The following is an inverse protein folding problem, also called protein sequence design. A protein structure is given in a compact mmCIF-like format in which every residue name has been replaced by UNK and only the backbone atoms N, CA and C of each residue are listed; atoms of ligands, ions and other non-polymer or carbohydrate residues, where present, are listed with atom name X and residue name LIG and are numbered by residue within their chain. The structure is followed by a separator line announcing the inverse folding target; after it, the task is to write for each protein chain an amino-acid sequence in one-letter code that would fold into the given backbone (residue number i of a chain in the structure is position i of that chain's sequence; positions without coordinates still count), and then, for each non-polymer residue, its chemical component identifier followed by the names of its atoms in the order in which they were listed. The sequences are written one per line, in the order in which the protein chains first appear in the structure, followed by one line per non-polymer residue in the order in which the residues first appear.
data_IF_742486987025
#
_entry.id   IF_742486987025
#
_cell.length_a   1.000
_cell.length_b   1.000
_cell.length_c   1.000
_cell.angle_alpha   90.00
_cell.angle_beta   90.00
_cell.angle_gamma   90.00
#
_symmetry.space_group_name_H-M   'P 1'
#
loop_
_entity.id
_entity.type
_entity.pdbx_description
1 polymer ?
#
# COMPACT_ATOMS: atom_id res chain seq x y z
N UNK A 1 14.28 12.57 0.81
CA UNK A 1 13.33 11.91 0.03
C UNK A 1 12.22 12.53 -0.09
N UNK A 2 11.26 12.95 -1.24
CA UNK A 2 10.10 13.80 -1.79
C UNK A 2 9.35 12.44 -1.91
N UNK A 3 8.10 12.53 -0.20
CA UNK A 3 7.23 11.81 -0.35
C UNK A 3 6.16 12.33 -1.07
N UNK A 4 5.37 11.22 -1.83
CA UNK A 4 4.40 11.70 -2.58
C UNK A 4 3.46 11.50 -2.27
N UNK A 5 2.56 12.73 -2.68
CA UNK A 5 1.45 13.60 -2.79
C UNK A 5 0.09 12.82 -3.00
N UNK A 6 0.02 12.26 -1.89
CA UNK A 6 -1.80 11.42 -2.22
C UNK A 6 -2.84 12.33 -2.12
N UNK A 7 -4.03 12.20 -3.12
CA UNK A 7 -4.92 12.57 -3.00
C UNK A 7 -6.10 11.56 -2.96
N UNK A 8 -7.26 11.38 -1.90
CA UNK A 8 -8.35 10.79 -1.86
C UNK A 8 -9.20 10.60 -3.06
N UNK A 9 -9.29 9.85 -4.06
CA UNK A 9 -9.96 9.59 -5.48
C UNK A 9 -10.94 9.01 -5.25
N UNK A 10 -12.36 8.14 -4.63
CA UNK A 10 -13.12 7.43 -4.67
C UNK A 10 -13.64 7.20 -6.18
N UNK A 11 -13.99 6.06 -6.35
CA UNK A 11 -14.25 5.51 -7.78
C UNK A 11 -15.53 4.58 -7.47
N UNK A 12 -16.35 4.59 -8.28
CA UNK A 12 -17.84 3.65 -8.23
C UNK A 12 -17.72 2.18 -7.66
N UNK A 13 -16.62 1.66 -7.74
CA UNK A 13 -16.24 0.38 -7.70
C UNK A 13 -15.21 0.29 -6.81
N UNK A 14 -14.85 1.76 -5.66
CA UNK A 14 -13.06 1.39 -5.10
C UNK A 14 -14.00 2.89 -4.23
N UNK A 15 -14.18 2.83 -3.05
CA UNK A 15 -14.71 4.38 -2.04
C UNK A 15 -13.20 4.80 -1.00
N UNK A 16 -12.29 3.73 -1.73
CA UNK A 16 -10.82 4.13 -0.89
C UNK A 16 -9.65 3.86 -2.56
N UNK A 17 -10.12 4.60 -3.05
CA UNK A 17 -8.56 4.74 -4.05
C UNK A 17 -8.36 6.12 -3.96
N UNK A 18 -6.77 6.23 -4.61
CA UNK A 18 -6.12 6.80 -4.06
C UNK A 18 -5.57 7.38 -5.74
N UNK A 19 -5.25 8.47 -5.80
CA UNK A 19 -4.37 9.23 -6.74
C UNK A 19 -2.82 9.98 -6.38
N UNK A 20 -2.18 10.07 -7.13
CA UNK A 20 -1.22 10.78 -7.28
C UNK A 20 -1.72 12.24 -7.36
N UNK A 21 -1.19 13.07 -6.48
CA UNK A 21 -1.23 14.92 -7.32
C UNK A 21 -0.62 15.54 -8.65
N UNK A 22 0.40 14.05 -8.60
CA UNK A 22 2.29 14.82 -9.51
C UNK A 22 2.35 13.59 -9.50
N UNK A 23 2.17 13.00 -10.62
CA UNK A 23 2.26 11.72 -11.04
C UNK A 23 4.02 11.38 -11.96
N UNK A 24 4.43 12.70 -12.34
CA UNK A 24 5.84 12.63 -12.52
C UNK A 24 6.78 12.98 -11.09
N UNK A 25 6.19 13.30 -10.05
CA UNK A 25 7.16 13.20 -8.68
C UNK A 25 7.50 12.00 -8.57
N UNK A 26 6.85 10.56 -9.14
CA UNK A 26 7.11 9.45 -8.60
C UNK A 26 8.27 8.85 -9.51
N UNK A 27 8.90 8.50 -9.06
CA UNK A 27 10.25 7.46 -9.27
C UNK A 27 9.72 6.21 -9.40
N UNK A 28 9.25 6.15 -11.07
CA UNK A 28 8.49 4.69 -11.44
C UNK A 28 9.93 3.73 -11.30
N UNK A 29 10.86 3.88 -11.68
CA UNK A 29 11.99 3.32 -11.86
C UNK A 29 12.22 2.39 -10.53
N UNK A 30 12.25 3.32 -9.26
CA UNK A 30 12.64 2.86 -7.98
C UNK A 30 11.68 2.22 -7.43
N UNK A 31 10.67 2.42 -7.70
CA UNK A 31 9.11 2.47 -7.53
C UNK A 31 9.20 0.65 -7.86
N UNK A 32 9.28 0.12 -8.91
CA UNK A 32 9.33 -0.91 -9.79
C UNK A 32 10.03 -1.96 -9.14
N UNK A 33 11.77 -1.42 -8.83
CA UNK A 33 12.46 -2.48 -8.41
C UNK A 33 12.65 -2.63 -6.79
N UNK A 34 11.26 -1.81 -6.09
CA UNK A 34 11.24 -2.42 -4.63
C UNK A 34 10.08 -3.10 -4.79
N UNK A 35 9.02 -2.90 -5.74
CA UNK A 35 7.72 -4.15 -5.95
C UNK A 35 8.45 -5.15 -6.17
N UNK A 36 9.26 -5.83 -7.67
CA UNK A 36 9.86 -6.56 -7.79
C UNK A 36 10.55 -7.44 -6.52
N UNK A 37 11.07 -6.44 -5.78
CA UNK A 37 11.84 -7.45 -4.61
C UNK A 37 10.43 -8.04 -3.60
N UNK A 38 9.06 -7.08 -3.65
CA UNK A 38 7.71 -7.71 -2.79
C UNK A 38 7.68 -8.79 -3.76
N UNK A 39 7.94 -9.32 -4.99
CA UNK A 39 7.30 -10.36 -5.64
C UNK A 39 8.15 -11.71 -5.60
N UNK A 40 8.96 -11.18 -5.31
CA UNK A 40 10.36 -12.44 -5.36
C UNK A 40 10.19 -12.82 -3.69
N UNK A 41 9.77 -11.86 -2.87
CA UNK A 41 10.06 -12.15 -1.24
C UNK A 41 9.10 -13.04 -1.22
N UNK A 42 9.70 -14.28 -0.12
CA UNK A 42 8.66 -14.96 0.55
C UNK A 42 8.11 -15.10 1.91
N UNK A 43 7.60 -15.18 2.28
CA UNK A 43 6.63 -15.19 3.23
C UNK A 43 6.77 -16.72 4.35
N UNK A 44 6.22 -16.93 5.32
CA UNK A 44 6.63 -17.54 6.61
C UNK A 44 5.86 -18.76 5.85
N UNK A 45 6.52 -20.08 5.34
CA UNK A 45 5.71 -21.42 4.72
C UNK A 45 5.78 -20.89 3.34
N UNK A 46 6.62 -20.29 2.88
CA UNK A 46 6.61 -20.15 1.55
C UNK A 46 5.15 -19.25 0.75
N UNK A 47 4.55 -18.16 1.33
CA UNK A 47 3.31 -17.91 1.11
C UNK A 47 3.75 -16.61 0.63
N UNK A 48 3.02 -15.55 -0.40
CA UNK A 48 3.60 -14.39 -1.33
C UNK A 48 2.90 -13.99 -1.53
N UNK A 49 3.08 -12.81 -1.87
CA UNK A 49 1.77 -11.75 -1.93
C UNK A 49 0.42 -11.62 -2.53
N UNK A 50 -0.21 -11.52 -1.92
CA UNK A 50 -1.70 -11.83 -3.25
C UNK A 50 -1.88 -11.20 -4.68
N UNK A 51 -2.02 -12.19 -5.43
CA UNK A 51 -2.15 -12.11 -6.93
C UNK A 51 -3.02 -10.53 -7.18
N UNK A 52 -3.82 -10.18 -6.43
CA UNK A 52 -4.72 -9.08 -6.58
C UNK A 52 -4.28 -7.86 -6.29
N UNK A 53 -3.00 -8.11 -5.45
CA UNK A 53 -2.22 -7.18 -4.95
C UNK A 53 -1.00 -6.66 -6.11
N UNK A 54 -0.65 -7.86 -6.61
CA UNK A 54 0.31 -7.69 -7.55
C UNK A 54 0.08 -6.84 -8.59
N UNK A 55 -1.26 -7.54 -9.41
CA UNK A 55 -1.92 -6.62 -10.56
C UNK A 55 -2.22 -5.56 -10.22
N UNK A 56 -2.90 -4.83 -8.91
CA UNK A 56 -3.08 -3.08 -8.48
C UNK A 56 -1.99 -2.62 -8.77
N UNK A 57 -1.05 -3.01 -8.38
CA UNK A 57 0.56 -2.77 -8.07
C UNK A 57 1.10 -2.67 -9.42
N UNK A 58 0.53 -3.47 -10.33
CA UNK A 58 2.13 -3.81 -11.73
C UNK A 58 0.78 -2.34 -12.65
N UNK A 59 -0.65 -2.82 -12.40
CA UNK A 59 -1.12 -1.69 -13.66
C UNK A 59 -1.08 0.18 -13.11
N UNK A 60 -0.73 0.26 -11.75
CA UNK A 60 -0.36 1.67 -10.98
C UNK A 60 0.89 2.05 -11.64
N UNK A 61 2.07 1.14 -11.76
CA UNK A 61 3.30 1.20 -11.66
C UNK A 61 3.44 1.02 -13.05
N UNK A 62 2.67 0.92 -13.79
CA UNK A 62 2.41 1.38 -15.62
C UNK A 62 1.93 2.39 -16.33
N UNK A 63 1.23 3.00 -14.90
CA UNK A 63 0.68 4.63 -15.62
C UNK A 63 0.25 4.99 -13.94
N UNK A 64 1.50 5.65 -13.34
CA UNK A 64 1.35 6.00 -12.06
C UNK A 64 0.12 7.57 -12.00
N UNK A 65 -0.33 7.74 -13.06
CA UNK A 65 -1.34 8.61 -12.87
C UNK A 65 -2.97 8.28 -12.85
N UNK A 66 -3.02 6.79 -12.70
CA UNK A 66 -4.21 6.06 -12.14
C UNK A 66 -4.60 5.84 -10.86
N UNK A 67 -5.49 6.33 -10.56
CA UNK A 67 -5.92 5.69 -9.23
C UNK A 67 -5.31 4.34 -8.46
N UNK A 68 -4.60 4.61 -7.64
CA UNK A 68 -4.23 3.01 -7.19
C UNK A 68 -5.46 2.38 -6.07
N UNK A 69 -5.92 1.13 -6.47
CA UNK A 69 -7.06 0.38 -6.21
C UNK A 69 -6.57 0.43 -4.64
N UNK A 70 -7.47 0.28 -3.71
CA UNK A 70 -7.81 0.13 -2.43
C UNK A 70 -7.38 -1.15 -1.55
N UNK A 71 -7.91 -2.16 -2.20
CA UNK A 71 -7.55 -3.78 -2.25
C UNK A 71 -5.77 -4.03 -2.09
N UNK A 72 -5.10 -2.84 -3.21
CA UNK A 72 -3.92 -3.44 -3.50
C UNK A 72 -3.03 -3.38 -2.20
N UNK A 73 -3.19 -1.75 -1.87
CA UNK A 73 -2.28 -1.24 -0.24
C UNK A 73 -2.76 -1.79 0.57
N UNK A 74 -4.11 -2.59 0.75
CA UNK A 74 -5.07 -2.84 1.81
C UNK A 74 -4.16 -4.44 2.15
N UNK A 75 -4.16 -5.07 1.08
CA UNK A 75 -3.65 -6.39 1.24
C UNK A 75 -1.76 -6.24 1.55
N UNK A 76 -1.30 -5.14 0.83
CA UNK A 76 0.33 -4.87 1.07
C UNK A 76 0.54 -4.91 2.68
N UNK A 77 -0.59 -4.02 3.08
CA UNK A 77 -0.59 -3.11 4.65
C UNK A 77 -0.33 -4.72 5.57
N UNK A 78 -1.16 -5.48 5.27
CA UNK A 78 -1.44 -6.83 6.13
C UNK A 78 -0.17 -7.34 6.26
N UNK A 79 0.75 -7.52 5.43
CA UNK A 79 2.31 -8.05 5.83
C UNK A 79 2.91 -7.69 6.94
N UNK A 80 2.72 -6.52 7.19
CA UNK A 80 3.68 -5.83 8.44
C UNK A 80 3.07 -5.16 9.16
N UNK A 81 2.02 -4.92 9.05
CA UNK A 81 0.32 -5.37 9.80
C UNK A 81 -0.07 -6.29 10.89
N UNK A 82 0.32 -7.47 10.13
CA UNK A 82 -0.60 -8.53 10.89
C UNK A 82 0.36 -8.95 12.76
N UNK A 83 -1.02 -9.84 13.18
CA UNK A 83 -0.51 -10.11 15.00
C UNK A 83 0.63 -11.12 14.92
N UNK A 84 0.99 -12.08 13.83
CA UNK A 84 1.48 -12.77 13.43
C UNK A 84 3.13 -12.62 13.26
N UNK A 85 3.76 -12.37 14.68
CA UNK A 85 5.14 -12.04 14.25
C UNK A 85 6.86 -12.55 13.37
N UNK A 86 6.26 -13.75 13.27
CA UNK A 86 6.82 -14.90 12.38
C UNK A 86 6.68 -14.50 11.31
N UNK A 87 5.21 -13.88 10.32
CA UNK A 87 5.10 -13.11 8.95
C UNK A 87 5.24 -11.76 8.96
N UNK A 88 5.16 -11.15 10.24
CA UNK A 88 5.96 -9.72 10.12
C UNK A 88 7.58 -9.60 10.02
N UNK A 89 8.28 -10.58 10.33
CA UNK A 89 9.68 -11.00 10.10
C UNK A 89 9.94 -11.15 8.71
N UNK A 90 9.51 -11.72 7.88
CA UNK A 90 9.75 -12.35 7.07
C UNK A 90 10.23 -11.17 5.86
N UNK A 91 11.32 -11.83 5.01
CA UNK A 91 11.79 -11.08 3.63
C UNK A 91 10.28 -10.50 2.97
N UNK A 92 9.46 -11.21 3.18
CA UNK A 92 8.19 -10.73 2.45
C UNK A 92 7.41 -9.45 3.32
N UNK A 93 7.35 -9.42 4.69
CA UNK A 93 6.73 -8.95 5.54
C UNK A 93 7.77 -7.40 5.49
N UNK A 94 9.63 -7.33 5.60
CA UNK A 94 10.14 -6.45 5.44
C UNK A 94 9.94 -5.83 4.37
N UNK A 95 9.91 -6.59 3.10
CA UNK A 95 9.64 -5.85 1.23
C UNK A 95 8.57 -5.40 1.33
N UNK A 96 7.57 -5.39 1.73
CA UNK A 96 6.15 -4.91 1.96
C UNK A 96 6.46 -3.48 2.63
N UNK A 97 6.62 -3.26 3.65
CA UNK A 97 6.95 -2.35 4.59
C UNK A 97 7.91 -1.52 3.82
N UNK A 98 9.16 -1.93 3.09
CA UNK A 98 10.39 -1.24 2.54
C UNK A 98 9.72 -0.09 1.48
N UNK A 99 8.74 -0.95 0.70
CA UNK A 99 7.52 -0.74 -0.51
C UNK A 99 6.41 0.51 0.09
N UNK A 100 5.90 -0.08 0.97
CA UNK A 100 5.17 1.28 1.32
C UNK A 100 5.62 2.49 2.04
N UNK A 101 7.15 2.39 2.32
CA UNK A 101 7.70 3.34 3.14
C UNK A 101 8.25 4.81 1.76
N UNK A 102 8.50 3.63 0.45
CA UNK A 102 8.76 4.22 -0.49
C UNK A 102 7.52 5.15 -1.45
N UNK A 103 5.97 4.54 -1.40
CA UNK A 103 5.15 4.80 -1.72
C UNK A 103 4.14 6.16 -0.86
N UNK A 104 4.21 5.61 0.71
CA UNK A 104 3.40 6.10 1.19
C UNK A 104 4.11 6.88 2.43
N UNK A 105 3.65 8.04 3.13
CA UNK A 105 4.46 9.11 3.63
C UNK A 105 4.20 8.56 5.15
N UNK A 106 3.27 8.17 5.53
CA UNK A 106 2.86 7.17 6.85
C UNK A 106 2.15 6.21 6.80
N UNK A 107 2.71 4.95 7.99
CA UNK A 107 2.30 3.63 7.58
C UNK A 107 1.08 3.95 8.76
N UNK A 108 -0.06 3.01 8.55
CA UNK A 108 -1.50 2.41 9.26
C UNK A 108 -0.82 2.14 10.60
N UNK A 109 -1.30 2.50 11.52
CA UNK A 109 -0.86 2.09 12.95
C UNK A 109 -1.78 0.84 13.50
N UNK A 110 -2.63 0.17 12.94
CA UNK A 110 -3.75 -0.91 12.19
C UNK A 110 -3.80 -0.95 11.44
N UNK A 111 -3.76 -2.00 11.02
CA UNK A 111 -4.59 -3.28 9.68
C UNK A 111 -5.78 -2.25 8.84
N UNK A 112 -5.71 -2.04 8.21
CA UNK A 112 -6.81 -1.40 7.09
C UNK A 112 -8.04 -2.25 7.35
N UNK A 113 -7.95 -3.29 7.17
CA UNK A 113 -8.45 -4.45 6.58
C UNK A 113 -8.76 -5.21 7.83
N UNK A 114 -10.10 -6.17 7.97
CA UNK A 114 -10.34 -6.82 9.31
C UNK A 114 -9.52 -8.00 9.33
N UNK A 115 -9.29 -8.93 9.76
CA UNK A 115 -9.07 -10.39 9.58
C UNK A 115 -9.87 -11.01 9.20
N UNK A 116 -10.74 -10.97 8.95
CA UNK A 116 -11.96 -11.99 8.09
C UNK A 116 -11.66 -11.69 7.18
N UNK A 117 -12.18 -10.16 6.77
CA UNK A 117 -11.83 -9.69 5.19
C UNK A 117 -10.79 -9.00 4.83
N UNK A 118 -9.40 -10.05 4.25
CA UNK A 118 -8.37 -9.26 4.56
C UNK A 118 -8.35 -8.46 2.86
N UNK A 119 -9.33 -8.22 2.26
CA UNK A 119 -8.90 -7.22 1.30
C UNK A 119 -9.95 -5.83 1.49
N UNK A 120 -11.10 -5.94 2.36
CA UNK A 120 -11.80 -4.81 1.98
C UNK A 120 -11.54 -3.79 3.42
N UNK A 121 -11.46 -2.68 2.96
CA UNK A 121 -10.91 -1.55 3.90
C UNK A 121 -12.36 -1.36 5.09
N UNK A 122 -12.03 -1.17 5.95
CA UNK A 122 -12.89 -0.30 6.90
C UNK A 122 -12.36 1.08 7.47
N UNK A 123 -13.79 1.55 6.55
CA UNK A 123 -13.84 3.27 6.50
C UNK A 123 -13.54 4.09 7.77
N UNK A 124 -13.21 3.20 9.38
CA UNK A 124 -13.13 4.20 10.27
C UNK A 124 -11.31 3.86 10.39
N UNK A 125 -10.91 3.11 9.95
CA UNK A 125 -9.62 2.58 9.91
C UNK A 125 -8.53 3.31 8.73
N UNK A 126 -8.87 3.28 7.62
CA UNK A 126 -8.82 4.54 6.61
C UNK A 126 -8.72 5.78 6.81
N UNK A 127 -10.31 6.18 7.74
CA UNK A 127 -9.93 7.85 7.67
C UNK A 127 -8.99 8.17 9.05
N UNK A 128 -8.86 7.15 10.43
CA UNK A 128 -7.66 7.62 10.64
C UNK A 128 -6.20 7.30 9.99
N UNK A 129 -5.88 6.58 9.14
CA UNK A 129 -4.89 6.77 8.54
C UNK A 129 -4.49 7.82 7.20
N UNK A 130 -6.11 7.73 6.93
CA UNK A 130 -6.11 9.30 5.67
C UNK A 130 -5.48 10.71 6.46
N UNK A 131 -6.42 10.83 7.22
CA UNK A 131 -6.18 11.94 8.32
C UNK A 131 -4.17 12.22 8.85
N UNK A 132 -4.24 11.20 8.81
CA UNK A 132 -2.36 11.29 9.18
C UNK A 132 -1.36 11.27 8.32
N UNK A 133 -1.82 11.02 7.04
CA UNK A 133 -1.18 10.76 5.51
C UNK A 133 -1.92 12.23 5.25
N UNK A 134 -3.09 13.15 5.07
CA UNK A 134 -3.26 14.78 5.15
C UNK A 134 -1.99 15.50 6.17
N UNK A 135 -2.16 15.27 7.14
CA UNK A 135 -0.91 16.02 8.18
C UNK A 135 0.71 15.52 7.91
N UNK A 136 0.85 14.37 7.17
CA UNK A 136 2.39 14.42 6.88
C UNK A 136 2.37 15.19 5.41
N UNK A 137 1.49 15.19 4.77
CA UNK A 137 1.82 16.02 3.20
C UNK A 137 1.52 17.42 3.38
N UNK A 138 1.35 17.98 4.71
CA UNK A 138 1.21 19.56 4.80
C UNK A 138 -0.42 19.79 4.57
N UNK A 139 -1.46 18.40 4.48
CA UNK A 139 -2.89 19.10 4.20
C UNK A 139 -3.56 19.27 5.29
N UNK A 140 -4.40 20.22 5.65
CA UNK A 140 -5.39 20.58 6.91
C UNK A 140 -6.52 20.00 6.14
#
# INVERSE_FOLDING_TARGET
MTNLIWEWSPQPKDAHALRLEKPGAADAIRLRRLFETVKRASGGGRKVISKDAVEGFEEWLEDVARPLRSEAYALLSNWFLTGNKGARNTPLGHACADFWDAVFAVRPSKRLTSPEENHQILDDRFGVWWASMERAQGRR
#
